data_IF_538044626684
#
_entry.id   IF_538044626684
#
_cell.length_a   1.000
_cell.length_b   1.000
_cell.length_c   1.000
_cell.angle_alpha   90.00
_cell.angle_beta   90.00
_cell.angle_gamma   90.00
#
_symmetry.space_group_name_H-M   'P 1'
#
loop_
_entity.id
_entity.type
_entity.pdbx_description
1 polymer ?
#
# COMPACT_ATOMS: atom_id res chain seq x y z
N UNK A 1 -16.80 26.60 -5.42
CA UNK A 1 -15.87 26.38 -6.27
C UNK A 1 -14.72 25.98 -4.87
N UNK A 2 -14.67 23.99 -5.34
CA UNK A 2 -13.75 23.32 -4.40
C UNK A 2 -12.33 23.46 -5.54
N UNK A 3 -11.26 24.09 -4.80
CA UNK A 3 -10.28 24.52 -5.37
C UNK A 3 -9.44 23.81 -5.87
N UNK A 4 -9.84 23.88 -7.64
CA UNK A 4 -8.75 23.16 -8.33
C UNK A 4 -7.46 23.40 -8.37
N UNK A 5 -6.54 24.67 -7.82
CA UNK A 5 -5.23 24.30 -7.13
C UNK A 5 -5.14 23.65 -6.19
N UNK A 6 -5.44 22.86 -5.60
CA UNK A 6 -5.16 22.14 -4.63
C UNK A 6 -4.88 20.86 -5.44
N UNK A 7 -6.16 20.66 -5.80
CA UNK A 7 -5.45 18.96 -7.04
C UNK A 7 -4.60 19.11 -7.48
N UNK A 8 -4.57 20.11 -7.90
CA UNK A 8 -3.24 20.35 -9.27
C UNK A 8 -1.88 20.20 -8.28
N UNK A 9 -2.08 21.00 -7.14
CA UNK A 9 -0.58 20.75 -6.03
C UNK A 9 -0.49 19.83 -5.78
N UNK A 10 -1.25 18.99 -5.25
CA UNK A 10 -1.31 17.25 -5.20
C UNK A 10 -1.09 16.42 -5.82
N UNK A 11 -1.42 16.70 -7.41
CA UNK A 11 -0.92 15.76 -8.36
C UNK A 11 0.72 15.63 -8.94
N UNK A 12 1.16 17.78 -8.61
CA UNK A 12 2.41 17.99 -8.72
C UNK A 12 3.50 17.37 -7.76
N UNK A 13 3.24 17.02 -6.32
CA UNK A 13 3.85 16.74 -5.60
C UNK A 13 3.50 15.67 -5.17
N UNK A 14 2.50 14.18 -5.90
CA UNK A 14 2.67 13.10 -6.01
C UNK A 14 3.53 12.67 -7.35
N UNK A 15 3.63 13.49 -8.09
CA UNK A 15 4.52 13.21 -9.70
C UNK A 15 6.07 13.43 -9.20
N UNK A 16 6.40 14.13 -8.42
CA UNK A 16 7.52 14.34 -7.77
C UNK A 16 8.17 13.55 -6.57
N UNK A 17 6.81 12.63 -6.01
CA UNK A 17 7.65 11.80 -5.04
C UNK A 17 7.79 12.23 -3.48
N UNK A 18 7.01 13.45 -3.56
CA UNK A 18 7.14 14.30 -2.36
C UNK A 18 5.31 13.54 -1.45
N UNK A 19 4.72 13.45 -2.17
CA UNK A 19 3.72 12.44 -1.58
C UNK A 19 3.33 11.22 -2.71
N UNK A 20 2.40 10.39 -1.80
CA UNK A 20 1.70 9.48 -2.59
C UNK A 20 0.03 10.09 -2.56
N UNK A 21 -0.39 10.03 -3.72
CA UNK A 21 -1.94 10.46 -4.02
C UNK A 21 -2.43 9.80 -5.56
N UNK A 22 -3.35 8.62 -5.40
CA UNK A 22 -3.55 8.40 -6.47
C UNK A 22 -5.15 8.65 -6.83
N UNK A 23 -5.28 10.17 -7.22
CA UNK A 23 -6.79 10.67 -7.28
C UNK A 23 -7.67 9.45 -8.29
N UNK A 24 -7.41 9.44 -9.42
CA UNK A 24 -7.95 8.37 -10.80
C UNK A 24 -8.27 7.23 -10.09
N UNK A 25 -8.04 6.78 -8.90
CA UNK A 25 -7.75 5.05 -8.72
C UNK A 25 -8.79 4.95 -7.69
N UNK A 26 -9.88 4.55 -8.11
CA UNK A 26 -11.27 4.25 -7.05
C UNK A 26 -10.72 3.58 -5.78
N UNK A 27 -9.83 2.38 -6.05
CA UNK A 27 -9.22 1.80 -4.89
C UNK A 27 -8.33 2.34 -4.06
N UNK A 28 -7.80 3.25 -4.62
CA UNK A 28 -6.63 4.18 -3.76
C UNK A 28 -6.72 5.96 -3.55
N UNK A 29 -7.93 6.45 -3.60
CA UNK A 29 -8.41 7.76 -3.85
C UNK A 29 -8.87 8.42 -2.63
N UNK A 30 -8.86 7.70 -2.09
CA UNK A 30 -8.90 7.79 -0.10
C UNK A 30 -7.94 8.44 0.88
N UNK A 31 -6.95 8.31 0.81
CA UNK A 31 -5.97 8.75 1.52
C UNK A 31 -5.01 9.36 0.59
N UNK A 32 -4.23 9.86 1.16
CA UNK A 32 -2.65 10.68 0.79
C UNK A 32 -1.76 10.89 1.70
N UNK A 33 -0.95 10.08 1.35
CA UNK A 33 -0.05 9.50 1.98
C UNK A 33 1.26 10.76 2.36
N UNK A 34 1.58 11.45 3.21
CA UNK A 34 3.02 12.78 3.10
C UNK A 34 4.10 12.24 3.20
N UNK A 35 4.64 10.82 3.60
CA UNK A 35 5.58 10.24 3.57
C UNK A 35 5.83 8.89 2.76
N UNK A 36 6.49 8.98 1.64
CA UNK A 36 6.49 7.83 1.21
C UNK A 36 7.27 6.90 1.43
N UNK A 37 8.46 7.11 1.70
CA UNK A 37 9.49 6.53 2.62
C UNK A 37 9.24 5.54 3.78
N UNK A 38 7.91 6.27 4.35
CA UNK A 38 7.03 5.23 5.31
C UNK A 38 6.27 3.96 4.51
N UNK A 39 5.92 4.37 3.83
CA UNK A 39 5.35 2.86 2.73
C UNK A 39 6.21 2.04 2.13
N UNK A 40 7.22 2.61 2.17
CA UNK A 40 8.57 1.52 0.86
C UNK A 40 9.26 1.14 2.53
N UNK A 41 9.21 1.59 3.62
CA UNK A 41 9.66 0.92 4.82
C UNK A 41 8.62 -0.36 5.25
N UNK A 42 7.43 -0.15 4.86
CA UNK A 42 6.34 -1.30 5.27
C UNK A 42 6.08 -2.10 4.10
N UNK A 43 6.16 -2.06 3.32
CA UNK A 43 6.16 -2.76 1.77
C UNK A 43 7.24 -3.32 1.87
N UNK A 44 9.13 -3.11 2.00
CA UNK A 44 10.11 -3.69 1.93
C UNK A 44 10.63 -4.74 3.15
N UNK A 45 9.60 -4.63 4.61
CA UNK A 45 9.62 -5.56 5.62
C UNK A 45 8.70 -6.98 5.44
N UNK A 46 7.77 -6.88 3.98
CA UNK A 46 6.72 -7.89 3.58
C UNK A 46 7.70 -8.58 3.15
N UNK A 47 8.35 -8.11 1.81
CA UNK A 47 9.23 -8.12 1.01
C UNK A 47 10.49 -9.08 1.39
N UNK A 48 11.00 -8.68 2.81
CA UNK A 48 12.29 -9.12 3.09
C UNK A 48 11.98 -10.15 4.58
N UNK A 49 10.54 -10.46 4.84
CA UNK A 49 10.11 -11.27 5.97
C UNK A 49 10.40 -12.78 5.20
N UNK A 50 11.33 -13.07 6.32
CA UNK A 50 11.94 -14.40 6.49
C UNK A 50 10.73 -15.46 6.43
N UNK A 51 9.72 -15.33 7.31
CA UNK A 51 8.39 -15.94 7.25
C UNK A 51 7.90 -16.05 6.24
N UNK A 52 7.62 -15.25 5.63
CA UNK A 52 7.03 -14.92 4.00
C UNK A 52 7.89 -15.88 3.27
N UNK A 53 8.76 -15.48 3.19
CA UNK A 53 10.13 -16.03 2.16
C UNK A 53 9.66 -17.77 2.71
N UNK A 54 9.82 -18.18 3.66
CA UNK A 54 10.17 -19.59 3.99
C UNK A 54 8.05 -20.18 3.80
N UNK A 55 7.56 -19.57 3.44
CA UNK A 55 5.95 -20.06 2.87
C UNK A 55 5.84 -19.62 1.36
N UNK A 56 6.88 -19.99 0.98
CA UNK A 56 6.82 -19.83 -0.69
C UNK A 56 6.15 -18.04 -1.05
N UNK A 57 6.59 -17.15 -0.51
CA UNK A 57 6.04 -16.01 -0.60
C UNK A 57 4.52 -15.84 -0.13
N UNK A 58 3.81 -16.71 0.25
CA UNK A 58 2.65 -16.14 0.71
C UNK A 58 2.47 -15.58 2.04
N UNK A 59 1.49 -13.97 1.75
CA UNK A 59 1.53 -13.02 2.71
C UNK A 59 0.23 -13.46 3.09
N UNK A 60 0.13 -13.68 4.16
CA UNK A 60 -1.37 -13.65 4.63
C UNK A 60 -1.99 -12.65 5.65
N UNK A 61 -2.90 -12.78 5.98
CA UNK A 61 -3.84 -11.92 6.57
C UNK A 61 -3.07 -11.90 8.11
N UNK A 62 -3.01 -12.89 8.64
CA UNK A 62 -2.22 -12.80 10.08
C UNK A 62 -0.70 -12.49 9.92
N UNK A 63 0.03 -12.60 8.61
CA UNK A 63 0.92 -11.69 8.52
C UNK A 63 1.25 -10.04 8.82
N UNK A 64 0.04 -9.76 7.99
CA UNK A 64 0.19 -8.55 7.03
C UNK A 64 -0.47 -7.76 8.90
N UNK A 65 -0.78 -8.39 9.70
CA UNK A 65 -0.98 -8.11 10.84
C UNK A 65 -0.01 -8.16 12.04
N UNK A 66 1.02 -8.78 11.73
CA UNK A 66 1.77 -8.69 12.47
C UNK A 66 3.12 -8.09 11.95
N UNK A 67 3.13 -7.59 10.50
CA UNK A 67 4.01 -6.67 10.50
C UNK A 67 3.92 -5.33 10.18
N UNK A 68 2.26 -4.94 10.31
CA UNK A 68 1.94 -3.55 10.51
C UNK A 68 0.82 -3.39 11.40
N UNK A 69 1.67 -3.97 13.11
CA UNK A 69 1.02 -4.22 13.86
C UNK A 69 0.58 -2.86 14.70
N UNK A 70 1.12 -1.70 14.20
CA UNK A 70 1.45 -0.41 14.52
C UNK A 70 0.42 0.56 13.42
N UNK A 71 -0.19 0.07 12.33
CA UNK A 71 -1.08 0.22 11.70
C UNK A 71 -2.61 -0.24 11.79
N UNK A 72 -3.62 1.06 11.82
CA UNK A 72 -4.66 0.65 11.55
C UNK A 72 -5.16 0.06 10.73
N UNK A 73 -6.31 -0.69 10.50
CA UNK A 73 -6.41 -1.93 9.52
C UNK A 73 -6.78 -1.30 7.81
N UNK A 74 -7.83 -0.20 8.24
CA UNK A 74 -8.19 0.37 6.93
C UNK A 74 -7.09 0.95 5.85
N UNK A 75 -5.59 1.77 6.11
CA UNK A 75 -4.39 1.90 5.77
C UNK A 75 -3.45 0.47 5.87
N UNK A 76 -3.91 -0.60 6.77
CA UNK A 76 -2.88 -2.05 6.01
C UNK A 76 -3.69 -1.98 4.52
N UNK A 77 -4.92 -2.22 4.37
CA UNK A 77 -6.42 -3.13 2.90
C UNK A 77 -5.67 -1.43 2.05
N UNK A 78 -5.25 -0.27 2.33
CA UNK A 78 -4.67 0.46 1.60
C UNK A 78 -3.58 -0.29 0.84
N UNK A 79 -2.22 -0.01 1.77
CA UNK A 79 -1.29 -0.74 1.74
C UNK A 79 -1.27 -2.49 0.68
N UNK A 80 -2.20 -2.93 1.26
CA UNK A 80 -2.00 -4.23 0.10
C UNK A 80 -2.10 -3.50 -1.18
N UNK A 81 -3.63 -3.20 -1.24
CA UNK A 81 -3.97 -2.73 -2.46
C UNK A 81 -2.73 -1.80 -3.59
N UNK A 82 -2.12 -1.05 -2.71
CA UNK A 82 -0.80 0.06 -3.33
C UNK A 82 0.18 -1.13 -3.90
N UNK A 83 0.71 -2.31 -2.82
CA UNK A 83 1.31 -3.35 -3.24
C UNK A 83 0.76 -4.63 -4.92
N UNK A 84 -0.51 -4.36 -4.66
CA UNK A 84 -1.05 -5.05 -6.16
C UNK A 84 -0.98 -3.73 -7.28
N UNK A 85 -1.00 -2.64 -7.00
CA UNK A 85 -1.63 -1.72 -7.84
C UNK A 85 0.00 -1.93 -8.71
N UNK A 86 1.28 -2.19 -7.70
CA UNK A 86 2.46 -2.20 -8.65
C UNK A 86 3.02 -3.51 -8.71
N UNK A 87 2.49 -4.39 -8.59
CA UNK A 87 2.42 -5.90 -8.99
C UNK A 87 3.40 -6.30 -8.07
N UNK A 88 2.89 -6.36 -6.51
CA UNK A 88 4.32 -6.70 -5.64
C UNK A 88 3.47 -8.06 -4.61
N UNK A 89 1.88 -8.08 -5.08
CA UNK A 89 1.17 -8.99 -4.47
C UNK A 89 0.05 -9.69 -5.47
N UNK A 90 -0.56 -10.60 -5.14
CA UNK A 90 -1.41 -11.01 -5.82
C UNK A 90 -2.40 -11.57 -4.88
N UNK A 91 -3.84 -11.21 -4.96
CA UNK A 91 -4.64 -12.60 -4.66
C UNK A 91 -4.61 -13.77 -4.95
N UNK A 92 -4.17 -15.16 -4.28
CA UNK A 92 -4.43 -16.68 -4.67
C UNK A 92 -5.67 -17.07 -4.47
N UNK A 93 -6.47 -17.23 -5.23
CA UNK A 93 -7.64 -17.89 -4.72
C UNK A 93 -7.15 -19.04 -3.88
N UNK A 94 -8.01 -19.18 -2.65
CA UNK A 94 -8.17 -20.32 -1.76
C UNK A 94 -7.98 -21.64 -2.55
N UNK A 95 -6.80 -22.43 -2.02
CA UNK A 95 -6.10 -24.03 -2.56
C UNK A 95 -7.69 -24.25 -1.66
N UNK A 96 -9.26 -24.85 -2.63
CA UNK A 96 -9.67 -25.99 -1.80
C UNK A 96 -8.63 -27.05 -1.69
N UNK A 97 -8.54 -27.03 -0.18
CA UNK A 97 -8.29 -28.65 0.15
C UNK A 97 -9.35 -29.33 0.54
#
# INVERSE_FOLDING_TARGET
MKGKGADVLAQWMHELGDILYFKDDDELNDIVILDPGWVNEKISRVLESKEVIKKDGIFTRQHMNELWEDIEVPIQEHFLRLMEKFDLSYMIPEHID
#
